data_IF_683542221584
#
_entry.id   IF_683542221584
#
_cell.length_a   1.000
_cell.length_b   1.000
_cell.length_c   1.000
_cell.angle_alpha   90.00
_cell.angle_beta   90.00
_cell.angle_gamma   90.00
#
_symmetry.space_group_name_H-M   'P 1'
#
loop_
_entity.id
_entity.type
_entity.pdbx_description
1 polymer ?
#
# COMPACT_ATOMS: atom_id res chain seq x y z
N UNK A 1 14.19 -13.97 -2.02
CA UNK A 1 14.41 -12.74 -0.66
C UNK A 1 16.38 -13.22 -0.66
N UNK A 2 17.22 -12.15 -0.37
CA UNK A 2 18.15 -12.75 0.43
C UNK A 2 18.11 -12.59 1.69
N UNK A 3 18.72 -13.28 2.46
CA UNK A 3 18.78 -13.52 3.76
C UNK A 3 18.92 -12.58 5.05
N UNK A 4 19.53 -11.74 4.58
CA UNK A 4 20.61 -10.19 5.20
C UNK A 4 18.74 -9.39 5.36
N UNK A 5 18.11 -8.99 3.89
CA UNK A 5 17.30 -8.42 3.79
C UNK A 5 15.88 -9.25 4.68
N UNK A 6 15.84 -10.11 4.97
CA UNK A 6 14.86 -11.24 5.51
C UNK A 6 14.92 -10.89 6.80
N UNK A 7 16.33 -10.80 7.42
CA UNK A 7 16.48 -10.40 9.10
C UNK A 7 16.64 -8.96 9.08
N UNK A 8 16.73 -7.23 8.28
CA UNK A 8 16.33 -6.20 8.67
C UNK A 8 14.66 -5.70 8.81
N UNK A 9 14.13 -6.91 7.52
CA UNK A 9 12.53 -6.61 7.64
C UNK A 9 11.98 -7.36 9.20
N UNK A 10 12.72 -8.19 9.72
CA UNK A 10 12.23 -9.04 11.06
C UNK A 10 12.68 -8.19 12.05
N UNK A 11 13.75 -7.48 11.92
CA UNK A 11 14.49 -6.34 13.18
C UNK A 11 13.23 -5.18 13.20
N UNK A 12 13.06 -4.79 12.16
CA UNK A 12 12.07 -3.49 11.44
C UNK A 12 10.68 -3.86 12.18
N UNK A 13 10.40 -4.98 11.85
CA UNK A 13 9.26 -5.47 12.28
C UNK A 13 9.07 -5.56 13.94
N UNK A 14 10.21 -5.68 14.80
CA UNK A 14 10.36 -6.15 15.96
C UNK A 14 10.21 -4.44 16.76
N UNK A 15 11.10 -3.95 16.11
CA UNK A 15 10.88 -2.34 16.26
C UNK A 15 9.78 -1.33 16.61
N UNK A 16 8.74 -2.08 15.84
CA UNK A 16 8.10 -1.92 15.90
C UNK A 16 6.39 -1.69 16.92
N UNK A 17 7.14 -2.95 17.59
CA UNK A 17 6.55 -2.76 18.84
C UNK A 17 5.67 -4.82 18.45
N UNK A 18 5.83 -5.11 17.53
CA UNK A 18 4.43 -6.26 16.76
C UNK A 18 3.32 -5.76 16.49
N UNK A 19 2.68 -6.70 16.38
CA UNK A 19 1.00 -6.92 15.96
C UNK A 19 1.22 -6.58 14.56
N UNK A 20 -0.81 -6.08 14.05
CA UNK A 20 -0.96 -6.05 13.18
C UNK A 20 -0.58 -4.46 12.32
N UNK A 21 0.23 -5.09 11.23
CA UNK A 21 0.65 -4.25 10.42
C UNK A 21 -0.22 -3.97 8.76
N UNK A 22 -0.11 -3.06 8.23
CA UNK A 22 -0.61 -2.78 6.63
C UNK A 22 0.62 -2.73 6.03
N UNK A 23 0.61 -3.94 5.02
CA UNK A 23 1.98 -3.49 3.91
C UNK A 23 1.20 -3.30 2.40
N UNK A 24 2.05 -2.26 2.25
CA UNK A 24 1.64 -1.43 0.98
C UNK A 24 2.65 -1.33 0.03
N UNK A 25 2.43 -1.54 -1.47
CA UNK A 25 3.28 -1.32 -2.56
C UNK A 25 3.37 0.21 -2.98
N UNK A 26 4.31 0.75 -3.29
CA UNK A 26 4.63 2.00 -3.35
C UNK A 26 5.44 2.01 -4.26
N UNK A 27 5.18 2.27 -5.70
CA UNK A 27 6.09 1.80 -7.10
C UNK A 27 6.18 3.70 -7.66
N UNK A 28 7.93 4.29 -8.07
CA UNK A 28 8.02 4.92 -8.55
C UNK A 28 7.35 5.31 -9.69
N UNK A 29 6.67 4.69 -10.58
CA UNK A 29 6.31 4.76 -11.53
C UNK A 29 5.07 5.69 -11.41
N UNK A 30 4.27 6.00 -10.45
CA UNK A 30 3.04 6.40 -9.64
C UNK A 30 3.15 7.98 -10.26
N UNK A 31 4.67 8.48 -9.90
CA UNK A 31 4.87 9.69 -10.06
C UNK A 31 5.27 10.27 -11.70
N UNK A 32 4.91 9.29 -12.66
CA UNK A 32 5.02 9.59 -13.81
C UNK A 32 3.44 10.23 -14.51
N UNK A 33 3.82 11.15 -15.35
CA UNK A 33 2.51 12.41 -15.76
C UNK A 33 2.21 11.49 -16.86
N UNK A 34 0.83 10.88 -16.05
CA UNK A 34 -0.29 10.23 -17.23
C UNK A 34 -0.50 8.54 -16.41
N UNK A 35 0.78 8.42 -15.25
CA UNK A 35 0.67 6.90 -14.79
C UNK A 35 -0.04 7.40 -13.22
N UNK A 36 -1.69 7.28 -13.31
CA UNK A 36 -2.00 7.10 -11.93
C UNK A 36 -2.66 5.29 -12.17
N UNK A 37 -1.86 4.80 -11.54
CA UNK A 37 -2.09 3.63 -10.76
C UNK A 37 -2.86 3.62 -9.36
N UNK A 38 -3.35 4.81 -9.28
CA UNK A 38 -3.95 4.78 -8.48
C UNK A 38 -5.56 3.28 -8.31
N UNK A 39 -5.46 2.74 -7.14
CA UNK A 39 -6.44 1.64 -7.13
C UNK A 39 -5.69 0.35 -7.45
N UNK A 40 -4.79 0.42 -8.05
CA UNK A 40 -4.12 -0.96 -8.22
C UNK A 40 -3.20 -1.66 -7.65
N UNK A 41 -2.91 -1.22 -5.94
CA UNK A 41 -1.94 -2.06 -5.55
C UNK A 41 -2.45 -2.31 -4.69
N UNK A 42 -1.66 -3.57 -4.38
CA UNK A 42 -1.77 -4.89 -3.36
C UNK A 42 -1.63 -4.18 -2.15
N UNK A 43 -2.82 -4.35 -1.51
CA UNK A 43 -2.47 -3.81 0.08
C UNK A 43 -2.88 -4.97 1.06
N UNK A 44 -1.81 -5.55 1.32
CA UNK A 44 -2.44 -6.22 2.63
C UNK A 44 -2.19 -5.93 3.83
N UNK A 45 -3.80 -5.77 4.80
CA UNK A 45 -3.84 -5.38 5.79
C UNK A 45 -4.02 -6.49 7.16
N UNK A 46 -3.46 -5.88 8.17
CA UNK A 46 -3.75 -6.58 9.33
C UNK A 46 -3.19 -8.25 9.61
N UNK A 47 -1.86 -7.65 8.83
CA UNK A 47 -0.47 -8.85 8.57
C UNK A 47 0.05 -9.03 9.63
N UNK A 48 0.51 -10.23 10.43
CA UNK A 48 0.58 -10.09 11.69
C UNK A 48 1.78 -11.58 11.99
N UNK A 49 2.84 -11.47 13.08
CA UNK A 49 3.65 -12.19 12.78
C UNK A 49 4.74 -12.16 11.27
N UNK A 50 6.09 -12.30 12.31
CA UNK A 50 7.10 -11.96 11.40
C UNK A 50 7.03 -12.51 9.98
N UNK A 51 6.85 -13.91 9.78
CA UNK A 51 7.34 -14.75 8.29
C UNK A 51 5.79 -14.11 7.50
N UNK A 52 5.01 -13.91 8.06
CA UNK A 52 3.65 -13.26 7.32
C UNK A 52 4.44 -11.87 6.66
N UNK A 53 4.97 -11.07 7.69
CA UNK A 53 5.32 -9.83 7.17
C UNK A 53 6.20 -9.87 5.87
N UNK A 54 7.29 -10.72 5.87
CA UNK A 54 7.86 -10.85 4.85
C UNK A 54 7.86 -11.41 3.76
N UNK A 55 6.71 -12.45 3.74
CA UNK A 55 5.81 -13.42 2.76
C UNK A 55 5.02 -12.28 2.03
N UNK A 56 4.24 -11.36 2.93
CA UNK A 56 3.45 -9.79 2.38
C UNK A 56 4.10 -8.79 1.09
N UNK A 57 5.72 -9.08 2.00
CA UNK A 57 6.59 -7.68 1.24
C UNK A 57 7.41 -8.64 -0.09
N UNK A 58 7.51 -9.87 -0.03
CA UNK A 58 7.55 -10.86 -1.33
C UNK A 58 6.18 -10.36 -2.10
N UNK A 59 5.45 -10.97 -1.84
CA UNK A 59 4.42 -10.75 -3.08
C UNK A 59 4.07 -9.35 -3.37
N UNK A 60 4.25 -8.24 -2.26
CA UNK A 60 3.70 -6.60 -2.95
C UNK A 60 5.30 -6.38 -3.95
N UNK A 61 6.40 -7.19 -3.63
CA UNK A 61 7.59 -7.00 -4.52
C UNK A 61 7.34 -8.44 -6.43
N UNK A 62 6.60 -9.09 -5.99
CA UNK A 62 6.22 -9.92 -6.71
C UNK A 62 4.74 -9.34 -8.00
N UNK A 63 4.15 -8.55 -7.26
CA UNK A 63 2.87 -7.65 -8.00
C UNK A 63 3.48 -7.16 -9.05
N UNK A 64 4.77 -5.95 -8.99
CA UNK A 64 5.29 -5.47 -9.89
C UNK A 64 5.60 -6.47 -11.28
N UNK A 65 6.19 -7.45 -11.23
CA UNK A 65 6.00 -8.65 -12.50
C UNK A 65 5.10 -9.35 -12.91
N UNK A 66 3.94 -9.00 -12.32
CA UNK A 66 2.50 -9.70 -13.15
C UNK A 66 2.30 -9.15 -14.29
N UNK A 67 1.63 -10.21 -15.36
CA UNK A 67 1.80 -9.71 -16.87
C UNK A 67 0.70 -8.67 -17.30
N UNK A 68 -0.27 -8.27 -16.36
CA UNK A 68 -0.63 -6.61 -16.15
C UNK A 68 0.14 -5.75 -16.17
N UNK A 69 1.15 -5.54 -15.00
CA UNK A 69 2.35 -4.54 -14.64
C UNK A 69 3.19 -4.47 -15.93
N UNK A 70 3.36 -5.54 -16.44
CA UNK A 70 4.19 -5.43 -17.48
C UNK A 70 3.40 -5.55 -18.82
N UNK A 71 2.40 -5.54 -19.09
CA UNK A 71 1.96 -4.83 -20.30
C UNK A 71 1.72 -3.31 -20.25
N UNK A 72 1.17 -3.23 -19.15
CA UNK A 72 1.22 -1.64 -19.02
C UNK A 72 2.09 -0.82 -19.31
N UNK A 73 3.00 -1.56 -18.82
CA UNK A 73 4.06 -0.33 -18.70
C UNK A 73 4.73 -0.56 -20.34
N UNK A 74 4.69 -1.83 -20.95
CA UNK A 74 4.94 -2.08 -22.39
C UNK A 74 4.07 -0.66 -23.39
N UNK A 75 2.55 -0.51 -23.06
CA UNK A 75 2.22 -0.16 -23.71
C UNK A 75 2.49 1.93 -23.37
N UNK A 76 2.88 2.21 -22.48
CA UNK A 76 3.28 3.47 -21.88
C UNK A 76 4.65 3.46 -22.48
N UNK A 77 6.11 2.84 -22.61
CA UNK A 77 7.03 3.34 -22.75
C UNK A 77 8.33 2.89 -21.82
N UNK A 78 8.06 2.41 -21.02
CA UNK A 78 8.45 2.05 -19.32
C UNK A 78 9.59 1.84 -19.38
N UNK A 79 11.00 2.03 -19.12
CA UNK A 79 12.08 1.10 -19.05
C UNK A 79 11.88 -0.10 -18.08
N UNK A 80 11.51 -1.32 -18.07
CA UNK A 80 11.85 -2.07 -17.31
C UNK A 80 13.06 -1.77 -15.52
N UNK A 81 13.78 -1.70 -16.00
CA UNK A 81 14.72 -1.43 -15.17
C UNK A 81 14.91 0.01 -14.60
N UNK A 82 13.44 1.29 -14.53
CA UNK A 82 13.95 2.20 -14.05
C UNK A 82 12.90 2.34 -13.46
N UNK A 83 12.09 1.24 -13.02
CA UNK A 83 10.88 1.07 -11.78
C UNK A 83 11.39 0.56 -10.69
N UNK A 84 11.55 1.54 -9.50
CA UNK A 84 11.50 0.52 -8.34
C UNK A 84 10.24 0.67 -7.73
N UNK A 85 10.06 -0.47 -6.67
CA UNK A 85 9.02 -1.19 -5.86
C UNK A 85 9.54 -0.28 -4.41
N UNK A 86 9.09 0.72 -3.77
CA UNK A 86 9.07 0.28 -2.04
C UNK A 86 8.12 0.14 -1.76
N UNK A 87 8.55 -1.07 -0.57
CA UNK A 87 7.43 -1.39 0.26
C UNK A 87 6.77 -1.02 1.43
N UNK A 88 5.43 -0.14 2.09
CA UNK A 88 5.45 0.74 3.04
C UNK A 88 4.91 -0.15 4.10
N UNK A 89 5.94 -0.61 5.71
CA UNK A 89 4.90 -1.37 5.94
C UNK A 89 4.96 -0.65 7.65
N UNK A 90 3.18 -0.48 7.78
CA UNK A 90 2.89 0.48 8.62
C UNK A 90 1.40 0.02 9.91
N UNK A 91 2.44 0.21 11.28
CA UNK A 91 1.67 -0.18 12.41
C UNK A 91 -0.06 0.09 12.36
N UNK A 92 -0.82 -0.89 12.25
CA UNK A 92 -2.51 -0.93 12.26
C UNK A 92 -2.68 0.38 13.66
N UNK A 93 -3.48 1.11 13.30
CA UNK A 93 -4.34 1.78 13.75
C UNK A 93 -5.88 1.30 14.39
N UNK A 94 -6.45 0.86 15.68
CA UNK A 94 -7.72 0.35 15.60
C UNK A 94 -8.08 2.04 15.60
N UNK A 95 -9.24 2.24 14.64
CA UNK A 95 -10.21 3.16 14.07
C UNK A 95 -11.43 2.81 14.18
N UNK A 96 -12.32 3.50 15.32
CA UNK A 96 -13.61 3.83 15.13
C UNK A 96 -14.49 4.16 13.39
N UNK A 97 -13.71 5.06 12.58
CA UNK A 97 -13.91 5.62 11.41
C UNK A 97 -13.03 5.67 10.57
N UNK A 98 -12.93 5.72 9.21
CA UNK A 98 -11.81 5.76 8.49
C UNK A 98 -12.27 6.94 7.42
N UNK A 99 -11.40 7.34 6.72
CA UNK A 99 -11.76 8.34 5.38
C UNK A 99 -10.81 9.02 4.57
N UNK A 100 -11.33 9.55 3.67
CA UNK A 100 -10.51 10.29 2.85
C UNK A 100 -10.39 12.07 2.80
N UNK A 101 -9.67 12.61 3.19
CA UNK A 101 -9.99 14.29 2.65
C UNK A 101 -9.49 15.08 1.79
N UNK A 102 -10.55 15.70 1.42
CA UNK A 102 -10.06 16.25 -0.04
C UNK A 102 -10.20 17.69 0.72
N UNK A 103 -8.49 18.61 0.59
CA UNK A 103 -8.32 20.01 0.89
C UNK A 103 -8.90 20.99 -0.47
N UNK A 104 -9.30 20.30 -1.10
CA UNK A 104 -10.20 21.05 -2.44
C UNK A 104 -11.54 20.75 -3.06
N UNK A 105 -12.98 21.26 -3.25
CA UNK A 105 -13.85 20.38 -3.73
C UNK A 105 -13.78 19.52 -5.01
N UNK A 106 -13.95 18.39 -5.19
CA UNK A 106 -13.44 16.81 -5.51
C UNK A 106 -14.29 17.15 -7.22
N UNK A 107 -15.29 17.86 -6.65
CA UNK A 107 -16.51 18.10 -7.78
C UNK A 107 -16.31 19.49 -8.64
N UNK A 108 -15.97 20.60 -7.81
CA UNK A 108 -15.84 21.94 -8.59
C UNK A 108 -14.42 22.86 -8.42
N UNK A 109 -13.50 21.81 -7.50
CA UNK A 109 -11.65 22.02 -8.03
C UNK A 109 -11.91 23.67 -6.83
N UNK A 110 -12.79 23.60 -5.79
CA UNK A 110 -12.79 25.13 -5.11
C UNK A 110 -11.98 24.84 -4.22
N UNK A 111 -11.33 25.35 -4.07
CA UNK A 111 -9.92 25.49 -2.89
C UNK A 111 -10.25 26.27 -1.50
N UNK A 112 -11.34 27.20 -1.14
CA UNK A 112 -11.86 27.10 -0.10
C UNK A 112 -12.92 26.19 0.66
N UNK A 113 -13.54 25.27 -0.21
CA UNK A 113 -14.02 24.23 0.82
C UNK A 113 -13.75 22.99 0.55
N UNK A 114 -13.30 22.39 1.38
CA UNK A 114 -12.80 20.53 2.19
C UNK A 114 -14.01 19.64 2.11
N UNK A 115 -13.40 18.52 1.60
CA UNK A 115 -14.52 17.63 1.42
C UNK A 115 -14.47 16.46 2.55
N UNK A 116 -14.52 15.72 3.17
CA UNK A 116 -14.28 14.26 3.76
C UNK A 116 -15.67 13.26 3.85
N UNK A 117 -15.01 12.23 3.17
CA UNK A 117 -16.00 11.21 3.08
C UNK A 117 -15.38 10.18 4.17
N UNK A 118 -16.17 9.62 5.13
CA UNK A 118 -15.90 8.78 6.45
C UNK A 118 -16.63 7.89 6.48
N UNK A 119 -16.51 6.50 6.14
CA UNK A 119 -16.75 5.27 6.78
C UNK A 119 -16.73 4.24 7.90
N UNK A 120 -17.46 3.70 8.38
CA UNK A 120 -17.45 3.04 9.91
C UNK A 120 -16.43 2.03 9.82
N UNK A 121 -14.98 1.47 10.59
CA UNK A 121 -14.49 0.75 10.56
C UNK A 121 -12.95 1.00 9.27
N UNK A 122 -11.99 0.07 9.34
CA UNK A 122 -11.06 0.09 8.20
C UNK A 122 -11.42 -0.49 6.84
N UNK A 123 -12.14 -0.06 6.09
CA UNK A 123 -12.22 -0.57 4.97
C UNK A 123 -13.14 -2.23 4.55
N UNK A 124 -12.73 -2.81 5.81
CA UNK A 124 -13.43 -4.86 5.54
C UNK A 124 -14.16 -4.70 7.14
N UNK A 125 -14.85 -5.59 7.00
CA UNK A 125 -15.95 -5.96 8.09
C UNK A 125 -14.71 -5.82 9.06
N UNK A 126 -14.71 -5.68 10.57
CA UNK A 126 -14.72 -6.31 11.58
C UNK A 126 -15.36 -7.18 12.31
N UNK A 127 -15.01 -8.29 12.03
CA UNK A 127 -15.76 -9.10 12.53
C UNK A 127 -15.37 -9.67 14.35
N UNK A 128 -15.75 -9.39 15.53
CA UNK A 128 -15.51 -9.67 16.61
C UNK A 128 -16.66 -11.09 16.45
N UNK A 129 -16.10 -12.07 16.95
CA UNK A 129 -16.95 -13.34 17.26
C UNK A 129 -18.26 -13.63 17.80
N UNK A 130 -19.19 -13.63 17.45
CA UNK A 130 -20.51 -13.95 18.22
C UNK A 130 -21.25 -14.75 16.81
#
# INVERSE_FOLDING_TARGET
>A
MPGWLRQEILDAYAGLGGGAVAVRSSATAEDLPGAAFAGQQDTYLNVQGGDNVVQAVANCWASLWTDRAMAYRRRQGINPHEVAIAVVVQKMVPAAMAGVLFTANPVTGERSEMVVDANPGLGRPWSPGG
#
